data_IF_389476160725
#
_entry.id   IF_389476160725
#
_cell.length_a   1.000
_cell.length_b   1.000
_cell.length_c   1.000
_cell.angle_alpha   90.00
_cell.angle_beta   90.00
_cell.angle_gamma   90.00
#
_symmetry.space_group_name_H-M   'P 1'
#
loop_
_entity.id
_entity.type
_entity.pdbx_description
1 polymer ?
#
# COMPACT_ATOMS: atom_id res chain seq x y z
N UNK A 1 -13.72 -26.21 -19.45
CA UNK A 1 -12.64 -25.07 -19.52
C UNK A 1 -11.35 -25.16 -18.72
N UNK A 2 -10.66 -24.62 -19.03
CA UNK A 2 -9.09 -24.84 -18.59
C UNK A 2 -9.21 -23.22 -17.40
N UNK A 3 -8.52 -23.13 -16.47
CA UNK A 3 -8.50 -21.78 -15.62
C UNK A 3 -7.35 -21.42 -15.87
N UNK A 4 -7.25 -20.36 -16.71
CA UNK A 4 -6.16 -19.47 -17.49
C UNK A 4 -5.97 -18.22 -16.10
N UNK A 5 -4.62 -18.92 -15.46
CA UNK A 5 -4.15 -18.02 -14.25
C UNK A 5 -3.79 -16.78 -15.17
N UNK A 6 -3.98 -16.40 -16.07
CA UNK A 6 -3.31 -14.98 -17.13
C UNK A 6 -4.48 -14.27 -17.10
N UNK A 7 -6.02 -14.65 -16.30
CA UNK A 7 -6.99 -14.37 -16.86
C UNK A 7 -7.58 -13.97 -15.57
N UNK A 8 -6.86 -13.71 -14.82
CA UNK A 8 -7.12 -13.11 -13.24
C UNK A 8 -6.77 -11.79 -13.09
N UNK A 9 -7.97 -11.17 -12.46
CA UNK A 9 -7.84 -9.47 -12.74
C UNK A 9 -6.72 -8.82 -11.41
N UNK A 10 -5.95 -8.63 -11.62
CA UNK A 10 -4.55 -8.29 -10.36
C UNK A 10 -5.46 -6.79 -9.85
N UNK A 11 -5.07 -6.75 -8.78
CA UNK A 11 -5.30 -5.68 -7.87
C UNK A 11 -4.31 -5.07 -7.21
N UNK A 12 -3.93 -3.59 -7.75
CA UNK A 12 -2.93 -2.89 -6.70
C UNK A 12 -3.46 -2.03 -5.51
N UNK A 13 -2.62 -2.22 -4.47
CA UNK A 13 -2.89 -1.55 -3.15
C UNK A 13 -1.99 -0.92 -2.51
N UNK A 14 -2.24 0.27 -2.50
CA UNK A 14 -0.84 1.81 -2.60
C UNK A 14 -1.89 2.13 -0.83
N UNK A 15 -1.02 1.79 0.48
CA UNK A 15 -1.76 2.81 1.38
C UNK A 15 -0.26 3.06 1.77
N UNK A 16 -0.88 4.62 2.15
CA UNK A 16 0.25 5.67 2.57
C UNK A 16 -0.03 5.76 4.32
N UNK A 17 0.42 5.28 5.02
CA UNK A 17 0.18 5.19 6.96
C UNK A 17 1.77 5.97 7.33
N UNK A 18 1.09 6.49 8.94
CA UNK A 18 2.55 6.99 9.54
C UNK A 18 3.64 6.06 9.43
N UNK A 19 4.84 6.98 9.31
CA UNK A 19 6.11 6.09 9.75
C UNK A 19 6.07 5.23 11.04
N UNK A 20 5.89 5.28 11.88
CA UNK A 20 5.52 4.91 13.04
C UNK A 20 5.03 3.74 12.71
N UNK A 21 3.87 3.18 11.85
CA UNK A 21 3.29 2.40 11.74
C UNK A 21 4.10 1.47 10.80
N UNK A 22 4.93 1.36 10.46
CA UNK A 22 5.34 0.19 9.19
C UNK A 22 5.50 -0.91 9.58
N UNK A 23 6.35 -1.01 11.24
CA UNK A 23 6.34 -2.39 11.89
C UNK A 23 5.46 -3.55 12.08
N UNK A 24 4.12 -2.61 12.23
CA UNK A 24 2.81 -3.11 12.63
C UNK A 24 2.17 -3.22 11.57
N UNK A 25 2.24 -2.49 10.77
CA UNK A 25 1.41 -3.09 9.36
C UNK A 25 1.99 -3.82 8.47
N UNK A 26 3.25 -4.14 8.30
CA UNK A 26 3.84 -5.10 7.63
C UNK A 26 3.67 -6.43 8.80
N UNK A 27 3.57 -6.33 9.69
CA UNK A 27 3.34 -7.24 10.45
C UNK A 27 1.88 -8.45 10.13
N UNK A 28 1.02 -6.86 9.99
CA UNK A 28 -0.88 -7.34 9.71
C UNK A 28 -0.50 -8.04 8.65
N UNK A 29 0.51 -7.36 7.62
CA UNK A 29 -0.14 -8.05 6.34
C UNK A 29 0.46 -9.25 6.35
N UNK A 30 1.82 -9.85 6.67
CA UNK A 30 2.22 -10.90 6.42
C UNK A 30 1.33 -11.97 7.12
N UNK A 31 1.00 -11.40 8.81
CA UNK A 31 -0.12 -12.63 9.51
C UNK A 31 -1.73 -12.77 8.70
N UNK A 32 -1.76 -12.08 7.25
CA UNK A 32 -2.92 -12.97 7.04
C UNK A 32 -2.39 -13.31 5.36
N UNK A 33 -1.32 -13.70 5.45
CA UNK A 33 -0.73 -14.02 4.68
C UNK A 33 -0.16 -12.96 3.02
N UNK A 34 -0.42 -12.28 3.28
CA UNK A 34 0.31 -11.86 2.27
C UNK A 34 1.91 -11.59 2.03
N UNK A 35 2.63 -11.77 1.16
CA UNK A 35 3.73 -11.85 0.92
C UNK A 35 4.92 -10.98 0.11
N UNK A 36 4.09 -10.53 -1.12
CA UNK A 36 4.90 -9.40 -1.85
C UNK A 36 4.69 -8.52 -1.45
N UNK A 37 5.62 -7.87 -0.63
CA UNK A 37 4.82 -6.35 -0.01
C UNK A 37 6.30 -5.30 -0.70
N UNK A 38 6.16 -4.51 -1.13
CA UNK A 38 7.17 -3.33 -1.26
C UNK A 38 6.60 -2.25 -0.64
N UNK A 39 7.81 -1.37 0.33
CA UNK A 39 7.21 -0.29 1.15
C UNK A 39 8.18 0.92 1.09
N UNK A 40 8.29 1.92 0.83
CA UNK A 40 9.28 2.79 0.91
C UNK A 40 8.28 4.27 1.62
N UNK A 41 9.99 4.80 1.81
CA UNK A 41 9.55 6.30 2.69
C UNK A 41 8.95 6.84 1.78
N UNK A 42 7.75 8.48 1.90
CA UNK A 42 7.77 9.12 1.16
C UNK A 42 7.52 10.19 1.93
N UNK A 43 6.76 11.55 1.55
CA UNK A 43 6.60 12.48 2.13
C UNK A 43 5.21 12.91 1.98
N UNK A 44 4.02 13.14 2.76
CA UNK A 44 3.23 13.87 2.88
C UNK A 44 3.28 15.29 2.88
N UNK A 45 2.38 15.57 2.05
CA UNK A 45 2.50 17.09 2.05
C UNK A 45 0.69 17.60 2.04
N UNK A 46 0.32 18.50 3.01
CA UNK A 46 -0.95 18.93 3.18
C UNK A 46 -0.73 20.49 3.76
N UNK A 47 -2.67 20.98 3.96
CA UNK A 47 -2.86 21.84 4.79
C UNK A 47 -3.45 21.21 6.02
N UNK A 48 -3.12 22.25 7.06
CA UNK A 48 -3.21 21.33 8.66
C UNK A 48 -4.12 22.60 8.92
N UNK A 49 -5.54 22.84 9.05
CA UNK A 49 -6.09 23.56 9.68
C UNK A 49 -5.89 23.86 11.02
N UNK A 50 -5.64 24.92 11.60
CA UNK A 50 -5.68 25.62 12.94
C UNK A 50 -3.83 25.38 13.25
N UNK A 51 -2.98 24.85 12.55
CA UNK A 51 -1.57 25.63 12.90
C UNK A 51 -1.18 26.17 11.42
N UNK A 52 -0.54 27.74 11.70
CA UNK A 52 -0.68 28.64 10.65
C UNK A 52 0.75 28.87 10.97
N UNK A 53 2.01 28.98 10.10
CA UNK A 53 3.18 29.62 10.25
C UNK A 53 2.82 31.07 9.08
N UNK A 54 3.44 32.31 9.58
CA UNK A 54 3.87 33.37 8.90
C UNK A 54 5.12 33.06 8.34
N UNK A 55 5.28 33.19 7.04
CA UNK A 55 6.52 33.43 6.11
C UNK A 55 6.64 34.53 5.70
N UNK A 56 7.57 35.55 5.95
CA UNK A 56 7.46 37.00 5.08
C UNK A 56 6.08 37.25 5.36
N UNK A 57 5.31 37.74 6.27
CA UNK A 57 4.13 38.21 6.67
C UNK A 57 2.82 37.28 5.87
N UNK A 58 2.94 35.96 5.24
CA UNK A 58 2.17 35.27 4.47
C UNK A 58 2.26 34.29 5.46
N UNK A 59 0.39 34.04 5.79
CA UNK A 59 -0.28 32.87 6.13
C UNK A 59 0.41 31.23 5.52
N UNK A 60 1.27 30.40 6.36
CA UNK A 60 1.07 28.97 5.65
C UNK A 60 0.84 27.88 5.97
N UNK A 61 -0.42 27.29 5.70
CA UNK A 61 -0.61 26.22 6.65
C UNK A 61 -0.26 24.73 6.05
N UNK A 62 0.94 24.66 5.43
CA UNK A 62 1.52 23.54 4.75
C UNK A 62 2.30 22.51 5.40
N UNK A 63 2.12 21.47 5.65
CA UNK A 63 2.94 20.71 6.83
C UNK A 63 3.64 19.82 5.78
N UNK A 64 4.82 19.14 6.27
CA UNK A 64 5.27 18.26 5.61
C UNK A 64 5.63 17.11 6.77
N UNK A 65 5.10 15.90 6.40
CA UNK A 65 5.35 14.70 7.31
C UNK A 65 5.58 13.48 6.98
N UNK A 66 6.90 13.37 6.97
CA UNK A 66 7.00 11.67 6.52
C UNK A 66 6.49 10.48 6.57
N UNK A 67 5.94 9.49 5.82
CA UNK A 67 5.29 8.47 5.87
C UNK A 67 5.84 7.27 5.26
N UNK A 68 4.93 5.96 5.29
CA UNK A 68 5.52 4.95 4.38
C UNK A 68 4.32 4.65 3.55
N UNK A 69 4.78 4.38 2.14
CA UNK A 69 3.79 3.78 1.52
C UNK A 69 4.17 2.12 1.12
N UNK A 70 2.79 1.39 1.28
CA UNK A 70 3.51 0.16 0.84
C UNK A 70 2.81 -0.32 -0.63
N UNK A 71 2.98 -1.30 -0.95
CA UNK A 71 2.40 -1.26 -2.45
C UNK A 71 2.22 -2.86 -2.81
N UNK A 72 1.10 -3.09 -2.58
CA UNK A 72 1.12 -4.75 -2.68
C UNK A 72 0.10 -5.32 -4.15
N UNK A 73 0.26 -6.25 -4.84
CA UNK A 73 -0.60 -6.60 -5.51
C UNK A 73 -1.37 -8.02 -4.97
N UNK A 74 -2.86 -7.83 -5.35
CA UNK A 74 -3.69 -8.90 -5.02
C UNK A 74 -4.26 -9.66 -6.35
N UNK A 75 -4.80 -11.27 -5.61
CA UNK A 75 -4.96 -11.88 -6.91
C UNK A 75 -6.81 -11.74 -7.17
N UNK A 76 -7.60 -11.47 -6.16
CA UNK A 76 -9.33 -11.18 -5.91
C UNK A 76 -9.46 -10.25 -5.32
N UNK A 77 -10.76 -9.94 -5.71
CA UNK A 77 -11.68 -8.70 -4.62
C UNK A 77 -11.36 -9.40 -2.95
N UNK A 78 -11.60 -10.17 -3.07
CA UNK A 78 -11.28 -10.62 -1.67
C UNK A 78 -10.14 -10.63 -0.94
N UNK A 79 -9.46 -10.84 -1.65
CA UNK A 79 -7.93 -10.10 -0.84
C UNK A 79 -7.71 -8.92 -0.75
N UNK A 80 -8.36 -8.22 -1.81
CA UNK A 80 -8.29 -6.94 -1.50
C UNK A 80 -8.66 -6.42 -0.28
N UNK A 81 -10.03 -6.72 0.00
CA UNK A 81 -11.00 -6.64 1.15
C UNK A 81 -10.22 -6.73 2.55
N UNK A 82 -9.38 -8.22 2.43
CA UNK A 82 -8.64 -8.47 3.49
C UNK A 82 -7.82 -7.91 3.73
N UNK A 83 -6.89 -7.45 2.75
CA UNK A 83 -5.38 -6.34 2.47
C UNK A 83 -6.13 -5.09 3.73
N UNK A 84 -7.09 -4.53 2.67
CA UNK A 84 -7.66 -2.65 3.66
C UNK A 84 -8.29 -3.13 4.53
N UNK A 85 -8.36 -4.22 4.83
CA UNK A 85 -9.13 -4.45 6.44
C UNK A 85 -7.76 -4.08 7.42
N UNK A 86 -7.30 -5.04 6.89
CA UNK A 86 -5.57 -5.07 8.01
C UNK A 86 -5.09 -4.05 8.01
N UNK A 87 -4.92 -3.10 6.58
CA UNK A 87 -4.27 -1.93 7.17
C UNK A 87 -5.02 -0.83 7.58
N UNK A 88 -6.36 -0.78 7.57
CA UNK A 88 -7.13 0.12 8.14
C UNK A 88 -7.16 0.16 10.10
N UNK A 89 -7.36 -1.38 9.83
CA UNK A 89 -7.38 -2.03 11.56
C UNK A 89 -6.00 -1.65 12.66
N UNK A 90 -4.80 -1.38 11.26
CA UNK A 90 -3.33 -1.34 12.04
C UNK A 90 -3.16 0.20 12.13
N UNK A 91 -3.52 0.82 10.95
CA UNK A 91 -2.98 2.18 11.15
C UNK A 91 -3.77 3.07 11.75
N UNK A 92 -5.14 2.97 12.34
CA UNK A 92 -6.05 3.41 12.65
C UNK A 92 -5.66 4.41 13.96
N UNK A 93 -5.73 5.54 14.33
CA UNK A 93 -5.35 6.16 15.57
C UNK A 93 -6.57 7.17 15.70
N UNK A 94 -7.71 7.61 14.15
CA UNK A 94 -8.51 8.28 14.67
C UNK A 94 -8.34 9.91 14.70
N UNK A 95 -7.39 10.18 14.33
CA UNK A 95 -6.48 11.05 14.23
C UNK A 95 -6.02 11.86 12.86
N UNK A 96 -6.59 12.85 12.22
CA UNK A 96 -5.64 13.84 10.94
C UNK A 96 -3.91 13.14 10.78
N UNK A 97 -3.92 12.39 9.80
CA UNK A 97 -3.01 11.78 8.91
C UNK A 97 -2.75 10.44 9.18
N UNK A 98 -3.52 9.61 9.73
CA UNK A 98 -3.73 8.57 9.53
C UNK A 98 -3.10 7.63 8.27
N UNK A 99 -3.40 8.30 7.01
CA UNK A 99 -3.53 8.34 5.81
C UNK A 99 -4.31 7.77 4.87
N UNK A 100 -4.10 6.91 3.51
CA UNK A 100 -4.71 6.96 3.07
C UNK A 100 -4.51 5.86 1.99
N UNK A 101 -5.48 4.42 1.66
CA UNK A 101 -5.54 3.51 0.63
C UNK A 101 -5.69 3.58 -0.82
N UNK A 102 -5.20 3.52 -1.48
CA UNK A 102 -5.76 3.23 -2.89
C UNK A 102 -5.56 2.36 -3.74
N UNK A 103 -7.02 1.78 -4.54
CA UNK A 103 -6.58 0.72 -4.70
C UNK A 103 -7.15 0.75 -6.92
N UNK A 104 -6.80 -0.25 -7.67
CA UNK A 104 -6.78 -0.03 -8.88
C UNK A 104 -6.33 -1.12 -9.72
N UNK A 105 -7.12 -1.42 -10.92
CA UNK A 105 -6.68 -2.54 -11.39
C UNK A 105 -5.46 -2.20 -12.13
N UNK A 106 -4.92 -3.82 -12.07
CA UNK A 106 -3.48 -3.63 -12.40
C UNK A 106 -3.11 -3.95 -13.82
N UNK A 107 -2.83 -3.71 -14.60
CA UNK A 107 -3.04 -4.12 -16.27
C UNK A 107 -2.01 -5.73 -16.16
N UNK A 108 -0.94 -5.42 -15.94
CA UNK A 108 0.27 -6.40 -16.23
C UNK A 108 0.99 -7.18 -15.05
N UNK A 109 1.97 -7.38 -15.06
CA UNK A 109 2.81 -8.17 -13.66
C UNK A 109 3.76 -9.06 -14.45
N UNK A 110 4.83 -8.73 -14.39
CA UNK A 110 5.63 -9.41 -15.49
C UNK A 110 6.76 -10.11 -14.39
N UNK A 111 7.28 -11.79 -13.98
CA UNK A 111 8.26 -11.64 -12.87
C UNK A 111 9.61 -11.64 -14.13
N UNK A 112 10.42 -10.97 -13.42
CA UNK A 112 11.87 -10.64 -14.03
C UNK A 112 13.10 -11.85 -14.57
N UNK A 113 12.89 -13.31 -13.24
CA UNK A 113 13.76 -13.96 -13.21
C UNK A 113 13.31 -15.14 -14.74
N UNK A 114 11.49 -15.46 -14.61
CA UNK A 114 11.27 -16.91 -15.38
C UNK A 114 10.12 -15.81 -16.07
N UNK A 115 10.18 -14.76 -16.13
CA UNK A 115 9.08 -14.29 -17.66
C UNK A 115 7.71 -14.52 -17.16
N UNK A 116 7.24 -15.43 -16.14
CA UNK A 116 5.93 -15.78 -15.89
C UNK A 116 5.22 -14.29 -15.60
N UNK A 117 3.51 -14.26 -16.22
CA UNK A 117 2.95 -13.64 -16.11
C UNK A 117 1.84 -13.66 -15.45
N UNK A 118 1.16 -12.21 -15.06
CA UNK A 118 -0.21 -11.99 -14.52
C UNK A 118 0.01 -13.14 -13.17
N UNK A 119 -1.20 -13.72 -12.96
CA UNK A 119 -1.41 -14.49 -11.45
C UNK A 119 0.19 -15.43 -10.96
N UNK A 120 0.43 -16.01 -12.10
CA UNK A 120 1.50 -16.72 -11.76
C UNK A 120 3.09 -15.81 -11.59
N UNK A 121 2.72 -14.75 -12.04
CA UNK A 121 4.41 -13.53 -11.96
C UNK A 121 4.08 -13.32 -10.39
N UNK A 122 2.88 -13.09 -9.30
CA UNK A 122 2.80 -12.72 -8.32
C UNK A 122 3.00 -13.79 -7.04
N UNK A 123 3.28 -14.46 -7.60
CA UNK A 123 3.45 -16.17 -6.69
C UNK A 123 4.66 -16.19 -6.43
N UNK A 124 5.00 -16.09 -5.08
CA UNK A 124 6.34 -16.31 -4.45
C UNK A 124 6.00 -17.32 -3.15
N UNK A 125 6.35 -18.62 -3.78
CA UNK A 125 6.23 -19.89 -2.78
C UNK A 125 7.54 -19.62 -2.25
N UNK A 126 8.49 -19.29 -2.54
CA UNK A 126 10.14 -19.64 -1.71
C UNK A 126 10.73 -17.83 -2.12
N UNK A 127 11.50 -18.02 -1.14
CA UNK A 127 12.13 -16.44 -1.16
C UNK A 127 13.01 -16.32 -2.51
N UNK A 128 13.13 -16.63 -3.37
CA UNK A 128 13.91 -16.98 -4.44
C UNK A 128 13.47 -15.86 -5.62
N UNK A 129 12.54 -14.90 -5.43
CA UNK A 129 12.05 -14.22 -6.33
C UNK A 129 12.61 -12.60 -6.54
#
# INVERSE_FOLDING_TARGET
MENNNNDVQLIKIEAVVREEMFIDVKKALTDIGVNGITAYQVVGCGIQRGMSEYVRGQKVDVQVLPKIKFEIVVSSEEWERKTIEAIKKTAFTGNPGDGKIFTYYLKQAVKIRTGETGYDAIQTPNFDD
#
